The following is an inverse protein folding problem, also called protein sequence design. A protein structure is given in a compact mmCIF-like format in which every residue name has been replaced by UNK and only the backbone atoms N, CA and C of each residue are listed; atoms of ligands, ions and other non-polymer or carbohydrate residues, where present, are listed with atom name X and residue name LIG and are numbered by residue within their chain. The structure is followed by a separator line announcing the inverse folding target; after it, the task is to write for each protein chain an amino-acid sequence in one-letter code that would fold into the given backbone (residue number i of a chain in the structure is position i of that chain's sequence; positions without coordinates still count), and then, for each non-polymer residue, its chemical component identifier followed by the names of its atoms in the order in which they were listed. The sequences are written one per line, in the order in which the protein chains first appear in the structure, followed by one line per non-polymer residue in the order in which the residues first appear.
data_IF_490541886222
#
_entry.id   IF_490541886222
#
_cell.length_a   1.000
_cell.length_b   1.000
_cell.length_c   1.000
_cell.angle_alpha   90.00
_cell.angle_beta   90.00
_cell.angle_gamma   90.00
#
_symmetry.space_group_name_H-M   'P 1'
#
loop_
_entity.id
_entity.type
_entity.pdbx_description
1 polymer ?
#
# COMPACT_ATOMS: atom_id res chain seq x y z
N UNK A 1 -6.93 -6.95 -13.69
CA UNK A 1 -7.52 -6.56 -11.97
C UNK A 1 -7.32 -5.22 -12.31
N UNK A 2 -8.04 -4.32 -11.27
CA UNK A 2 -7.91 -2.56 -11.12
C UNK A 2 -7.55 -2.19 -10.08
N UNK A 3 -6.39 -2.61 -9.31
CA UNK A 3 -5.53 -2.58 -8.43
C UNK A 3 -5.60 -0.67 -8.12
N UNK A 4 -6.28 0.11 -8.84
CA UNK A 4 -6.35 1.63 -8.67
C UNK A 4 -7.24 1.66 -7.55
N UNK A 5 -8.32 0.86 -7.25
CA UNK A 5 -9.62 0.98 -6.55
C UNK A 5 -8.73 0.58 -4.80
N UNK A 6 -7.41 -0.21 -5.08
CA UNK A 6 -7.51 -0.48 -3.73
C UNK A 6 -6.10 1.12 -3.17
N UNK A 7 -5.80 1.40 -3.82
CA UNK A 7 -5.14 2.51 -3.18
C UNK A 7 -6.08 3.80 -2.76
N UNK A 8 -6.07 4.39 -1.60
CA UNK A 8 -6.99 5.01 -1.03
C UNK A 8 -6.46 6.22 -1.40
N UNK A 9 -7.01 7.04 -2.05
CA UNK A 9 -6.49 8.81 -2.64
C UNK A 9 -5.72 8.30 -4.23
N UNK A 10 -6.02 7.41 -5.04
CA UNK A 10 -5.47 7.41 -6.34
C UNK A 10 -6.33 8.57 -7.21
N UNK A 11 -7.40 9.04 -7.01
CA UNK A 11 -7.82 10.36 -7.81
C UNK A 11 -7.34 11.50 -6.95
N UNK A 12 -6.17 11.28 -6.68
CA UNK A 12 -5.62 12.46 -6.27
C UNK A 12 -4.01 12.53 -6.45
N UNK A 13 -4.01 11.70 -7.48
CA UNK A 13 -2.70 11.36 -7.68
C UNK A 13 -2.49 10.99 -9.15
N UNK A 14 -2.49 12.04 -10.76
CA UNK A 14 -2.37 11.60 -11.73
C UNK A 14 -0.91 10.91 -11.70
N UNK A 15 0.06 10.65 -11.53
CA UNK A 15 1.16 10.23 -11.46
C UNK A 15 1.27 8.44 -10.86
N UNK A 16 0.18 7.77 -10.43
CA UNK A 16 0.55 6.53 -10.29
C UNK A 16 0.01 5.14 -11.35
N UNK A 17 1.03 5.01 -11.90
CA UNK A 17 0.91 4.05 -12.84
C UNK A 17 0.28 1.99 -12.44
N UNK A 18 -0.32 2.27 -11.31
CA UNK A 18 -0.94 1.26 -11.09
C UNK A 18 -1.69 0.08 -12.23
N UNK A 19 -1.87 1.00 -13.21
CA UNK A 19 -2.88 -0.22 -14.38
C UNK A 19 -1.79 -1.06 -15.10
N UNK A 20 -0.23 -0.74 -14.58
CA UNK A 20 0.74 -1.90 -15.53
C UNK A 20 0.87 -3.03 -14.76
N UNK A 21 0.28 -2.92 -12.99
CA UNK A 21 0.27 -4.06 -11.97
C UNK A 21 -0.55 -5.28 -12.80
N UNK A 22 -0.42 -6.50 -13.22
CA UNK A 22 -0.59 -7.60 -13.10
C UNK A 22 -0.96 -8.43 -12.43
N UNK A 23 -0.33 -8.22 -10.84
CA UNK A 23 -0.01 -9.62 -9.89
C UNK A 23 -0.33 -8.60 -8.68
N UNK A 24 -0.46 -8.78 -7.19
CA UNK A 24 -0.46 -8.38 -6.14
C UNK A 24 0.84 -8.30 -5.96
N UNK A 25 1.90 -8.85 -6.44
CA UNK A 25 3.32 -8.80 -5.52
C UNK A 25 3.89 -7.89 -6.65
N UNK A 26 3.25 -7.53 -7.58
CA UNK A 26 3.60 -6.27 -8.74
C UNK A 26 3.12 -5.01 -7.56
N UNK A 27 1.72 -4.90 -7.55
CA UNK A 27 1.04 -3.71 -7.01
C UNK A 27 1.66 -3.80 -5.62
N UNK A 28 1.76 -4.54 -4.87
CA UNK A 28 2.72 -4.20 -3.37
C UNK A 28 4.10 -3.72 -3.30
N UNK A 29 4.77 -3.91 -4.70
CA UNK A 29 5.83 -3.58 -5.13
C UNK A 29 6.12 -2.03 -5.05
N UNK A 30 4.79 -1.75 -6.20
CA UNK A 30 4.87 -0.69 -6.69
C UNK A 30 4.43 0.78 -5.44
N UNK A 31 3.74 0.20 -4.57
CA UNK A 31 3.29 0.86 -3.23
C UNK A 31 4.20 1.07 -2.48
N UNK A 32 5.43 -0.07 -2.47
CA UNK A 32 6.38 0.00 -1.30
C UNK A 32 7.50 1.50 -2.15
N UNK A 33 7.27 1.04 -3.34
CA UNK A 33 8.57 2.29 -4.25
C UNK A 33 7.77 3.97 -4.18
N UNK A 34 6.24 3.81 -4.29
CA UNK A 34 5.27 4.97 -3.57
C UNK A 34 6.15 5.49 -2.67
N UNK A 35 5.80 4.83 -1.58
CA UNK A 35 6.35 4.91 -0.28
C UNK A 35 7.76 5.84 -0.15
N UNK A 36 8.47 5.30 -0.60
CA UNK A 36 9.63 5.35 -0.51
C UNK A 36 10.46 7.03 -1.28
N UNK A 37 9.36 6.89 -2.58
CA UNK A 37 9.95 7.79 -3.72
C UNK A 37 9.26 9.17 -3.81
N UNK A 38 8.03 9.12 -3.18
CA UNK A 38 6.99 10.45 -2.66
C UNK A 38 7.32 11.19 -1.32
N UNK A 39 7.58 12.38 -1.62
CA UNK A 39 7.82 12.95 -0.33
C UNK A 39 6.25 14.03 0.00
N UNK A 40 4.68 13.61 -0.26
CA UNK A 40 3.92 14.16 -0.10
C UNK A 40 3.19 13.08 1.45
N UNK A 41 3.00 13.58 1.94
CA UNK A 41 2.54 13.05 3.50
C UNK A 41 1.57 12.10 3.34
N UNK A 42 0.32 12.48 2.40
CA UNK A 42 -0.63 11.92 2.41
C UNK A 42 -0.80 10.97 1.39
N UNK A 43 0.13 10.87 0.28
CA UNK A 43 0.63 9.69 -0.28
C UNK A 43 1.34 8.39 0.90
N UNK A 44 2.13 9.33 1.25
CA UNK A 44 2.93 7.88 2.49
C UNK A 44 1.71 7.52 3.02
N UNK A 45 0.93 8.01 3.88
CA UNK A 45 -0.39 7.97 4.44
C UNK A 45 -1.33 6.17 3.80
N UNK A 46 -1.33 6.67 2.74
CA UNK A 46 -2.19 5.90 1.46
C UNK A 46 -1.25 4.33 1.67
N UNK A 47 -0.21 4.68 0.93
CA UNK A 47 0.96 3.73 0.97
C UNK A 47 1.38 2.67 1.93
N UNK A 48 1.31 3.22 3.39
CA UNK A 48 0.62 2.46 4.44
C UNK A 48 0.15 1.91 5.00
N UNK A 49 -1.10 2.18 4.51
CA UNK A 49 -2.37 1.46 4.68
C UNK A 49 -2.62 0.52 3.75
N UNK A 50 -2.14 0.60 2.66
CA UNK A 50 -2.14 -0.60 1.87
C UNK A 50 -1.59 -1.71 2.37
N UNK A 51 -0.03 -1.31 2.22
CA UNK A 51 0.79 -2.04 3.22
C UNK A 51 0.62 -2.91 4.25
N UNK A 52 -0.28 -2.21 4.97
CA UNK A 52 -0.94 -2.62 6.50
C UNK A 52 -1.66 -3.83 6.04
N UNK A 53 -2.76 -3.47 4.82
CA UNK A 53 -4.00 -4.39 4.99
C UNK A 53 -2.89 -6.00 4.08
N UNK A 54 -1.90 -5.80 3.35
CA UNK A 54 -1.46 -6.72 3.20
C UNK A 54 -0.59 -7.68 4.00
N UNK A 55 -0.04 -6.85 4.88
CA UNK A 55 0.67 -7.70 5.76
C UNK A 55 0.06 -8.30 6.99
N UNK A 56 -1.44 -7.88 7.54
CA UNK A 56 -2.21 -8.43 8.20
C UNK A 56 -3.09 -9.76 7.71
N UNK A 57 -3.52 -9.76 6.19
CA UNK A 57 -4.05 -10.00 5.78
C UNK A 57 -3.75 -11.45 4.53
N UNK A 58 -2.55 -10.92 3.45
CA UNK A 58 -2.07 -11.18 2.63
C UNK A 58 -0.47 -11.11 2.86
N UNK A 59 -0.18 -11.95 3.94
CA UNK A 59 1.41 -11.84 3.43
C UNK A 59 2.59 -12.67 3.25
N UNK A 60 1.69 -13.43 2.73
CA UNK A 60 2.75 -13.99 1.58
C UNK A 60 2.61 -13.32 -0.05
N UNK A 61 2.37 -12.33 -0.19
CA UNK A 61 2.81 -11.32 -1.48
C UNK A 61 3.70 -10.42 -0.47
N UNK A 62 4.03 -10.03 0.89
CA UNK A 62 5.07 -9.66 1.29
C UNK A 62 6.85 -10.16 1.10
N UNK A 63 6.63 -11.59 0.87
CA UNK A 63 7.72 -12.58 0.68
C UNK A 63 9.12 -11.82 -0.29
N UNK A 64 8.56 -11.23 -1.17
CA UNK A 64 9.45 -11.11 -2.75
C UNK A 64 10.16 -9.02 -2.18
N UNK A 65 9.89 -8.58 -1.35
CA UNK A 65 10.02 -7.53 -0.68
C UNK A 65 10.76 -7.71 0.43
N UNK A 66 12.28 -6.50 0.21
CA UNK A 66 13.44 -6.57 0.98
C UNK A 66 13.19 -6.88 2.00
N UNK A 67 13.79 -7.56 3.56
CA UNK A 67 13.26 -7.06 4.75
C UNK A 67 13.52 -5.67 5.30
N UNK A 68 14.77 -5.36 4.59
CA UNK A 68 14.82 -3.36 5.29
C UNK A 68 13.85 -2.74 4.88
N UNK A 69 13.22 -2.92 3.93
CA UNK A 69 11.78 -1.95 3.49
C UNK A 69 10.68 -2.59 4.35
N UNK A 70 10.29 -3.96 4.56
CA UNK A 70 9.55 -4.23 5.89
C UNK A 70 9.79 -3.60 6.95
N UNK A 71 11.00 -3.96 7.42
CA UNK A 71 10.93 -2.89 8.63
C UNK A 71 10.89 -1.97 9.21
N UNK A 72 11.45 -1.37 8.06
CA UNK A 72 11.10 0.41 8.24
C UNK A 72 9.57 1.11 8.13
N UNK A 73 8.96 -0.15 6.96
CA UNK A 73 7.42 0.57 6.56
C UNK A 73 6.92 0.23 8.26
N UNK A 74 7.16 -1.07 8.81
CA UNK A 74 6.49 -1.17 10.12
C UNK A 74 6.90 -0.62 11.15
N UNK A 75 8.10 0.33 11.30
CA UNK A 75 8.26 1.09 12.41
C UNK A 75 7.84 2.51 12.24
N UNK A 76 7.42 3.06 10.73
CA UNK A 76 6.43 4.11 10.50
C UNK A 76 4.80 3.69 10.69
N UNK A 77 4.56 2.27 10.66
CA UNK A 77 3.27 1.70 10.76
C UNK A 77 2.85 2.16 12.62
N UNK A 78 3.78 1.84 13.72
CA UNK A 78 4.09 2.06 14.63
C UNK A 78 4.12 3.23 15.45
N UNK A 79 4.59 4.13 14.33
CA UNK A 79 4.90 6.18 14.63
C UNK A 79 3.63 6.51 14.06
N UNK A 80 2.44 5.83 13.55
CA UNK A 80 0.96 6.62 12.80
C UNK A 80 0.21 6.66 13.33
N UNK A 81 -0.29 7.77 12.97
CA UNK A 81 -1.75 8.29 13.76
C UNK A 81 -2.83 7.58 13.19
N UNK A 82 -4.02 7.20 13.93
CA UNK A 82 -5.01 6.56 14.12
C UNK A 82 -6.10 7.19 12.32
N UNK A 83 -5.25 7.80 11.66
CA UNK A 83 -5.81 8.29 10.36
C UNK A 83 -5.50 7.02 9.35
N UNK A 84 -4.10 6.48 9.43
CA UNK A 84 -4.01 5.21 8.79
C UNK A 84 -4.99 3.98 8.89
N UNK A 85 -5.15 3.84 10.23
CA UNK A 85 -6.60 2.92 11.15
C UNK A 85 -7.62 2.34 9.88
N UNK A 86 -8.57 4.01 9.47
CA UNK A 86 -9.47 4.29 8.55
C UNK A 86 -8.83 3.83 6.78
N UNK A 87 -7.80 4.52 6.76
CA UNK A 87 -7.51 4.24 5.35
C UNK A 87 -7.24 2.39 4.88
N UNK A 88 -6.86 2.13 5.69
CA UNK A 88 -6.31 0.50 6.00
C UNK A 88 -7.89 -0.11 5.88
N UNK A 89 -8.70 0.48 6.53
CA UNK A 89 -10.11 -0.15 6.51
C UNK A 89 -10.66 -0.48 4.83
N UNK A 90 -10.36 1.06 4.46
CA UNK A 90 -10.91 0.77 2.88
C UNK A 90 -10.17 -0.04 1.90
N UNK A 91 -8.73 0.32 2.04
CA UNK A 91 -7.68 -1.04 1.06
C UNK A 91 -8.19 -2.13 1.40
N UNK A 92 -8.75 -2.70 2.27
CA UNK A 92 -8.55 -3.81 2.72
C UNK A 92 -9.70 -4.71 2.24
N UNK A 93 -11.16 -3.90 2.08
CA UNK A 93 -12.22 -3.76 1.60
C UNK A 93 -12.12 -3.65 -0.07
N UNK A 94 -11.02 -2.96 -0.58
CA UNK A 94 -10.71 -3.16 -1.91
C UNK A 94 -10.13 -3.74 -2.42
N UNK A 95 -9.21 -4.69 -1.50
CA UNK A 95 -8.34 -5.79 -1.86
C UNK A 95 -9.19 -7.07 -1.88
N UNK A 96 -10.21 -7.23 -0.32
CA UNK A 96 -11.26 -8.46 -1.13
C UNK A 96 -11.96 -8.84 -1.99
N UNK A 97 -12.51 -7.81 -3.01
CA UNK A 97 -13.00 -7.71 -4.34
C UNK A 97 -11.86 -7.81 -5.82
N UNK A 98 -10.45 -7.98 -5.71
CA UNK A 98 -9.49 -7.78 -6.61
C UNK A 98 -8.89 -9.26 -6.33
N UNK A 99 -8.91 -9.40 -4.99
CA UNK A 99 -7.99 -11.12 -4.32
C UNK A 99 -8.80 -12.22 -4.94
#
# INVERSE_FOLDING_TARGET
MSFKFVFPLYDTSENFMFENCHSNEEFITEVVKIFFSNSEQRVKEAALAVFMAYRDHYPKYLSHLKMEQINLLNCEIESAKPKIIKLRRMALSALSKVA
#
